data_IF_631376682995
#
_entry.id   IF_631376682995
#
_cell.length_a   1.000
_cell.length_b   1.000
_cell.length_c   1.000
_cell.angle_alpha   90.00
_cell.angle_beta   90.00
_cell.angle_gamma   90.00
#
_symmetry.space_group_name_H-M   'P 1'
#
loop_
_entity.id
_entity.type
_entity.pdbx_description
1 polymer ?
#
# COMPACT_ATOMS: atom_id res chain seq x y z
N UNK A 1 30.97 -13.09 0.27
CA UNK A 1 29.22 -13.53 -0.06
C UNK A 1 28.18 -13.50 1.55
N UNK A 2 28.98 -12.85 2.39
CA UNK A 2 28.17 -13.14 3.42
C UNK A 2 27.91 -11.56 3.81
N UNK A 3 27.70 -10.41 3.17
CA UNK A 3 27.29 -9.38 3.75
C UNK A 3 25.59 -8.91 3.19
N UNK A 4 25.61 -9.99 2.22
CA UNK A 4 24.25 -10.16 1.49
C UNK A 4 22.66 -10.39 1.70
N UNK A 5 23.22 -11.30 3.26
CA UNK A 5 22.53 -12.18 4.04
C UNK A 5 21.88 -11.91 5.27
N UNK A 6 22.97 -10.71 5.37
CA UNK A 6 22.61 -9.74 6.42
C UNK A 6 21.88 -8.35 6.29
N UNK A 7 21.96 -8.07 5.37
CA UNK A 7 21.00 -6.83 4.94
C UNK A 7 19.53 -7.41 4.78
N UNK A 8 19.56 -8.76 4.44
CA UNK A 8 18.07 -9.43 3.93
C UNK A 8 17.39 -9.67 5.31
N UNK A 9 18.03 -10.23 6.45
CA UNK A 9 17.55 -10.39 7.62
C UNK A 9 17.00 -9.50 8.28
N UNK A 10 17.96 -7.83 8.27
CA UNK A 10 17.46 -7.11 8.60
C UNK A 10 16.31 -6.42 7.81
N UNK A 11 16.05 -6.48 6.79
CA UNK A 11 14.92 -5.82 6.47
C UNK A 11 13.47 -6.45 6.26
N UNK A 12 13.91 -7.51 6.70
CA UNK A 12 12.84 -8.32 7.15
C UNK A 12 12.35 -8.61 8.59
N UNK A 13 13.00 -8.52 9.92
CA UNK A 13 13.08 -7.88 11.11
C UNK A 13 12.36 -6.38 10.69
N UNK A 14 12.83 -5.51 10.22
CA UNK A 14 11.83 -3.87 10.43
C UNK A 14 10.84 -3.74 9.67
N UNK A 15 10.36 -4.62 8.54
CA UNK A 15 9.08 -5.29 8.05
C UNK A 15 7.91 -5.37 9.01
N UNK A 16 8.72 -6.68 9.60
CA UNK A 16 7.73 -7.64 10.81
C UNK A 16 7.55 -6.62 12.16
N UNK A 17 8.47 -5.84 12.21
CA UNK A 17 8.24 -4.80 13.32
C UNK A 17 7.14 -3.61 12.51
N UNK A 18 7.47 -3.37 11.87
CA UNK A 18 6.28 -2.45 11.04
C UNK A 18 4.78 -3.10 11.07
N UNK A 19 4.61 -4.05 10.76
CA UNK A 19 3.45 -5.04 10.20
C UNK A 19 2.76 -5.25 11.70
N UNK A 20 4.01 -5.89 12.56
CA UNK A 20 3.57 -5.79 13.99
C UNK A 20 2.79 -4.76 15.08
N UNK A 21 3.18 -3.62 14.40
CA UNK A 21 2.82 -1.89 15.28
C UNK A 21 1.45 -1.87 14.88
N UNK A 22 1.42 -1.78 13.33
CA UNK A 22 0.35 -1.39 12.34
C UNK A 22 -0.73 -2.42 13.26
N UNK A 23 -0.39 -3.52 13.36
CA UNK A 23 -1.58 -4.10 13.64
C UNK A 23 -1.96 -4.32 15.01
N UNK A 24 -0.96 -3.62 16.33
CA UNK A 24 -1.44 -3.34 17.56
C UNK A 24 -2.28 -2.31 17.45
N UNK A 25 -1.76 -1.45 16.84
CA UNK A 25 -2.53 0.11 16.71
C UNK A 25 -3.47 0.34 16.47
N UNK A 26 -4.15 -0.88 15.23
CA UNK A 26 -5.72 -1.23 14.89
C UNK A 26 -6.21 -2.15 15.68
N UNK A 27 -6.07 -2.82 16.93
CA UNK A 27 -6.44 -3.24 17.73
C UNK A 27 -7.14 -2.47 19.16
N UNK A 28 -5.84 -1.45 19.27
CA UNK A 28 -6.13 -0.31 20.21
C UNK A 28 -7.62 0.79 19.83
N UNK A 29 -7.06 0.55 18.35
CA UNK A 29 -8.08 1.86 17.77
C UNK A 29 -9.93 1.30 17.29
N UNK A 30 -10.15 -0.18 17.82
CA UNK A 30 -11.17 -0.86 17.61
C UNK A 30 -11.69 -1.55 19.44
N UNK A 31 -11.12 -1.03 20.36
CA UNK A 31 -11.21 -1.08 21.54
C UNK A 31 -12.73 -0.18 21.53
N UNK A 32 -13.88 -0.31 22.32
CA UNK A 32 -15.06 0.34 22.69
C UNK A 32 -14.64 1.23 23.40
N UNK A 33 -15.74 2.44 22.99
CA UNK A 33 -15.55 3.95 23.21
C UNK A 33 -15.53 3.73 25.05
N UNK A 34 -16.51 2.60 25.01
CA UNK A 34 -16.97 2.59 26.55
C UNK A 34 -16.80 1.34 27.23
N UNK A 35 -16.46 1.49 28.48
CA UNK A 35 -16.30 0.37 29.17
C UNK A 35 -17.71 -0.30 29.74
N UNK A 36 -18.08 -1.52 30.29
CA UNK A 36 -19.45 -1.93 30.90
C UNK A 36 -20.29 -1.24 31.55
N UNK A 37 -19.46 -0.37 32.49
CA UNK A 37 -19.77 0.46 33.43
C UNK A 37 -19.89 2.28 32.62
N UNK A 38 -19.81 2.27 31.34
CA UNK A 38 -20.33 3.69 30.43
C UNK A 38 -19.18 4.70 30.84
N UNK A 39 -18.04 3.99 31.30
CA UNK A 39 -16.77 4.89 31.45
C UNK A 39 -16.11 5.09 29.93
N UNK A 40 -15.77 6.51 29.52
CA UNK A 40 -14.97 6.31 28.34
C UNK A 40 -13.64 5.73 28.28
N UNK A 41 -13.20 4.96 27.51
CA UNK A 41 -12.22 3.71 27.33
C UNK A 41 -11.23 5.25 26.47
N UNK A 42 -9.54 5.37 26.83
CA UNK A 42 -8.75 6.09 26.85
C UNK A 42 -8.34 5.38 25.04
N UNK A 43 -8.94 6.20 24.18
CA UNK A 43 -8.17 6.08 22.73
C UNK A 43 -6.71 6.49 22.20
N UNK A 44 -6.41 5.20 22.41
CA UNK A 44 -4.52 5.19 22.60
C UNK A 44 -3.90 5.34 21.10
N UNK A 45 -3.79 6.68 20.71
CA UNK A 45 -3.01 6.78 19.18
C UNK A 45 -1.39 6.65 19.84
N UNK A 46 -0.42 6.09 18.58
CA UNK A 46 1.11 6.39 18.99
C UNK A 46 1.10 7.28 17.26
N UNK A 47 1.81 8.61 17.37
CA UNK A 47 2.13 9.69 16.90
C UNK A 47 3.18 8.73 16.03
N UNK A 48 4.17 8.70 16.39
CA UNK A 48 5.56 8.35 16.28
C UNK A 48 6.49 7.43 17.29
N UNK A 49 6.79 6.10 16.79
CA UNK A 49 7.74 5.15 17.83
C UNK A 49 9.22 5.49 17.14
N UNK A 50 10.27 6.14 17.60
CA UNK A 50 11.38 5.91 17.95
C UNK A 50 12.14 4.74 18.20
N UNK A 51 12.80 4.08 17.26
CA UNK A 51 13.77 2.93 17.41
C UNK A 51 15.18 3.08 17.34
N UNK A 52 15.91 2.29 18.00
CA UNK A 52 17.41 1.84 17.95
C UNK A 52 17.60 0.63 17.96
N UNK A 53 18.31 -0.22 17.20
CA UNK A 53 18.34 -1.23 17.07
C UNK A 53 20.36 -1.36 17.11
N UNK A 54 20.59 -1.75 17.98
CA UNK A 54 22.15 -2.55 17.85
C UNK A 54 22.51 -4.04 17.58
N UNK A 55 23.01 -4.31 16.44
CA UNK A 55 22.87 -5.52 16.15
C UNK A 55 24.56 -5.85 16.24
N UNK A 56 24.94 -6.93 17.18
CA UNK A 56 26.33 -7.53 17.12
C UNK A 56 26.52 -8.88 16.11
N UNK A 57 27.41 -9.24 15.55
CA UNK A 57 27.80 -10.29 14.63
C UNK A 57 29.21 -10.74 15.21
N UNK A 58 28.95 -11.69 15.23
CA UNK A 58 30.14 -13.17 15.83
C UNK A 58 30.87 -13.87 14.89
N UNK A 59 31.93 -13.32 14.21
CA UNK A 59 32.60 -14.65 13.32
C UNK A 59 33.30 -15.28 13.97
N UNK A 60 33.14 -16.67 13.82
CA UNK A 60 33.66 -17.95 14.37
C UNK A 60 34.70 -18.11 13.35
N UNK A 61 35.79 -18.69 13.26
CA UNK A 61 37.02 -18.93 12.12
C UNK A 61 37.17 -20.26 12.05
N UNK A 62 36.27 -21.26 11.42
CA UNK A 62 37.27 -22.54 11.34
C UNK A 62 38.17 -22.53 10.52
N UNK A 63 39.42 -23.15 11.27
CA UNK A 63 41.08 -22.97 10.79
C UNK A 63 41.24 -24.66 10.02
N UNK A 64 40.97 -24.58 8.76
CA UNK A 64 41.84 -25.98 8.55
C UNK A 64 43.04 -25.66 7.34
N UNK A 65 44.64 -26.50 8.31
CA UNK A 65 45.70 -25.87 8.03
C UNK A 65 45.94 -27.19 6.92
N UNK A 66 46.55 -27.00 6.02
CA UNK A 66 47.23 -27.42 4.90
C UNK A 66 48.17 -27.60 4.80
N UNK A 67 49.69 -28.49 5.32
CA UNK A 67 50.73 -28.28 5.04
C UNK A 67 51.43 -28.74 3.53
N UNK A 68 51.70 -27.66 3.31
CA UNK A 68 52.65 -28.12 2.06
C UNK A 68 54.26 -27.94 2.75
N UNK A 69 54.84 -29.19 2.30
CA UNK A 69 56.14 -29.43 2.50
C UNK A 69 56.68 -29.09 0.87
N UNK A 70 57.87 -28.66 0.34
CA UNK A 70 58.49 -29.55 -0.35
C UNK A 70 59.56 -28.99 -1.14
N UNK A 71 60.64 -29.21 -0.51
CA UNK A 71 62.36 -29.35 -1.65
C UNK A 71 62.94 -28.19 -1.96
N UNK A 72 64.13 -27.57 -1.33
CA UNK A 72 65.57 -28.33 -1.42
C UNK A 72 66.56 -27.94 -2.68
N UNK A 73 67.06 -27.54 -2.47
CA UNK A 73 68.24 -26.90 -4.08
C UNK A 73 69.31 -25.79 -3.15
N UNK A 74 70.30 -26.97 -3.56
CA UNK A 74 71.60 -26.44 -3.07
C UNK A 74 71.99 -25.52 -5.02
N UNK A 75 73.14 -24.19 -4.78
CA UNK A 75 74.21 -23.99 -4.36
C UNK A 75 75.43 -22.80 -4.99
N UNK A 76 76.13 -22.17 -4.41
CA UNK A 76 77.38 -21.75 -4.65
C UNK A 76 77.03 -19.98 -5.72
N UNK A 77 76.76 -18.88 -5.37
CA UNK A 77 78.38 -18.06 -4.92
C UNK A 77 78.85 -17.83 -5.86
N UNK A 78 78.73 -16.55 -6.54
CA UNK A 78 79.78 -15.18 -6.82
C UNK A 78 79.29 -14.13 -7.70
N UNK A 79 79.92 -12.58 -7.43
CA UNK A 79 79.46 -12.02 -7.18
C UNK A 79 79.01 -10.83 -8.42
N UNK A 80 78.13 -10.17 -8.54
CA UNK A 80 78.00 -9.43 -9.70
C UNK A 80 77.27 -7.81 -9.10
N UNK A 81 77.77 -7.12 -9.42
CA UNK A 81 77.50 -5.43 -9.70
C UNK A 81 76.36 -5.18 -8.92
N UNK A 82 76.16 -4.49 -7.48
CA UNK A 82 75.16 -3.66 -7.31
C UNK A 82 74.43 -2.51 -8.01
N UNK A 83 73.49 -3.09 -8.82
CA UNK A 83 72.61 -1.62 -9.58
C UNK A 83 71.50 -1.64 -8.42
N UNK A 84 71.25 -0.07 -8.28
CA UNK A 84 70.13 0.45 -7.29
C UNK A 84 68.75 0.36 -7.85
N UNK A 85 68.20 -1.06 -7.66
CA UNK A 85 67.34 -0.88 -7.28
C UNK A 85 66.08 -0.76 -6.21
N UNK A 86 64.64 0.38 -6.37
CA UNK A 86 64.25 0.45 -5.62
C UNK A 86 63.24 -0.37 -4.65
N UNK A 87 63.38 0.02 -3.43
CA UNK A 87 62.28 -1.01 -2.23
C UNK A 87 61.39 -1.17 -3.10
N UNK A 88 60.80 -2.62 -3.25
CA UNK A 88 59.40 -2.84 -3.58
C UNK A 88 58.57 -3.31 -2.84
N UNK A 89 57.95 -2.58 -1.79
CA UNK A 89 56.77 -3.15 -0.63
C UNK A 89 56.71 -4.23 -0.91
N UNK A 90 56.49 -5.57 -0.45
CA UNK A 90 55.88 -6.52 -0.21
C UNK A 90 55.41 -6.72 0.72
N UNK A 91 53.73 -6.88 1.02
CA UNK A 91 53.08 -6.87 2.16
C UNK A 91 53.26 -8.33 2.56
N UNK A 92 53.71 -8.42 3.79
CA UNK A 92 53.60 -9.76 4.44
C UNK A 92 52.97 -9.73 5.70
N UNK A 93 51.74 -10.34 5.75
CA UNK A 93 50.61 -10.09 6.23
C UNK A 93 51.48 -10.83 7.95
N UNK A 94 51.62 -10.32 8.99
CA UNK A 94 51.76 -10.11 10.51
C UNK A 94 51.06 -11.85 11.13
N UNK A 95 51.84 -12.77 11.28
CA UNK A 95 51.22 -13.79 11.69
C UNK A 95 51.57 -13.86 13.15
N UNK A 96 50.53 -13.02 13.59
CA UNK A 96 50.11 -12.93 15.24
C UNK A 96 49.79 -14.13 15.76
N UNK A 97 50.95 -14.88 16.12
CA UNK A 97 50.99 -15.78 16.91
C UNK A 97 50.44 -15.46 18.15
N UNK A 98 49.20 -14.73 18.71
CA UNK A 98 48.89 -15.39 20.12
C UNK A 98 47.43 -15.96 20.48
N UNK A 99 47.31 -16.86 20.95
CA UNK A 99 45.90 -17.53 21.49
C UNK A 99 45.45 -16.65 22.08
N UNK A 100 44.44 -15.58 21.77
CA UNK A 100 42.75 -15.17 22.48
C UNK A 100 41.81 -16.06 21.03
N UNK A 101 40.74 -16.32 21.97
CA UNK A 101 39.54 -16.43 21.08
C UNK A 101 38.94 -14.96 21.70
N UNK A 102 39.81 -14.42 20.75
CA UNK A 102 38.37 -12.88 20.14
C UNK A 102 37.94 -13.11 19.41
N UNK A 103 36.27 -13.17 19.04
CA UNK A 103 36.05 -13.04 17.41
C UNK A 103 35.20 -11.62 17.58
N UNK A 104 35.43 -11.42 16.19
CA UNK A 104 35.16 -10.15 15.72
C UNK A 104 34.39 -9.85 15.98
N UNK A 105 33.89 -9.12 16.73
CA UNK A 105 32.23 -8.35 17.33
C UNK A 105 32.14 -6.79 15.76
N UNK A 106 31.58 -7.14 15.19
CA UNK A 106 30.93 -6.09 14.56
C UNK A 106 29.73 -5.77 15.25
N UNK A 107 29.68 -4.13 15.34
CA UNK A 107 28.25 -3.62 16.16
C UNK A 107 27.57 -2.95 15.13
N UNK A 108 26.49 -2.85 14.42
CA UNK A 108 25.76 -1.95 13.89
C UNK A 108 24.34 -1.14 14.69
N UNK A 109 24.33 -0.14 14.46
CA UNK A 109 23.36 1.15 15.13
C UNK A 109 22.38 1.53 14.11
N UNK A 110 21.23 1.22 14.31
CA UNK A 110 20.19 1.55 13.07
C UNK A 110 19.27 2.70 13.80
N UNK A 111 18.77 3.76 13.28
CA UNK A 111 17.69 4.44 14.35
C UNK A 111 17.19 5.17 13.40
N UNK A 112 15.65 4.65 13.88
CA UNK A 112 14.67 5.45 12.82
C UNK A 112 13.18 5.61 13.32
N UNK A 113 12.29 6.19 12.66
CA UNK A 113 11.26 6.51 13.07
C UNK A 113 10.11 6.36 12.00
N UNK A 114 9.59 5.54 13.61
CA UNK A 114 7.49 5.04 12.15
C UNK A 114 7.02 6.11 12.53
N UNK A 115 5.97 6.99 11.70
CA UNK A 115 4.82 7.74 11.51
C UNK A 115 3.59 7.55 10.75
N UNK A 116 3.10 7.36 11.88
CA UNK A 116 1.34 7.33 11.64
C UNK A 116 1.11 8.35 10.38
N UNK A 117 0.54 7.95 9.24
CA UNK A 117 0.24 9.10 8.31
C UNK A 117 -1.83 8.42 8.21
N UNK A 118 -2.10 9.31 8.65
CA UNK A 118 -3.86 9.28 8.44
C UNK A 118 -4.43 8.30 6.93
N UNK A 119 -4.98 8.16 6.65
CA UNK A 119 -5.62 7.59 5.35
C UNK A 119 -5.74 9.14 4.68
N UNK A 120 -5.52 8.61 3.29
CA UNK A 120 -5.69 9.78 2.31
C UNK A 120 -4.81 10.80 2.54
N UNK A 121 -3.02 10.91 2.81
CA UNK A 121 -2.59 11.84 3.41
C UNK A 121 -3.41 13.21 4.40
N UNK A 122 -4.52 12.79 5.19
CA UNK A 122 -5.27 13.80 5.73
C UNK A 122 -5.88 15.03 4.59
N UNK A 123 -6.31 14.20 3.57
CA UNK A 123 -6.62 14.88 2.63
C UNK A 123 -8.45 14.29 3.37
N UNK A 124 -9.25 15.03 3.08
CA UNK A 124 -10.77 14.79 3.23
C UNK A 124 -11.23 13.81 1.69
N UNK A 125 -12.07 12.80 2.46
CA UNK A 125 -12.03 11.65 1.18
C UNK A 125 -13.60 12.11 0.56
N UNK A 126 -13.53 12.07 -0.62
CA UNK A 126 -14.44 12.21 -1.54
C UNK A 126 -15.68 10.95 -1.58
N UNK A 127 -17.14 11.69 -1.00
CA UNK A 127 -18.09 11.14 -0.83
C UNK A 127 -19.01 11.49 -2.04
N UNK A 128 -19.77 11.12 -2.84
CA UNK A 128 -20.84 10.43 -3.76
C UNK A 128 -22.51 10.22 -3.35
N UNK A 129 -23.34 11.22 -2.92
CA UNK A 129 -24.61 10.49 -2.90
C UNK A 129 -25.77 10.79 -4.41
N UNK A 130 -26.10 9.28 -4.49
CA UNK A 130 -27.02 9.70 -5.84
C UNK A 130 -28.44 9.17 -5.40
N UNK A 131 -30.10 10.01 -6.22
CA UNK A 131 -30.81 9.87 -5.56
C UNK A 131 -31.17 9.70 -7.00
N UNK A 132 -32.38 8.92 -7.27
CA UNK A 132 -33.71 8.51 -8.37
C UNK A 132 -34.96 9.24 -8.00
N UNK A 133 -34.84 10.49 -8.94
CA UNK A 133 -36.14 11.22 -8.87
C UNK A 133 -37.01 10.97 -9.71
N UNK A 134 -38.79 10.50 -9.67
CA UNK A 134 -39.30 10.39 -10.59
C UNK A 134 -39.91 12.11 -11.10
N UNK A 135 -40.55 11.50 -12.48
CA UNK A 135 -40.53 12.41 -13.28
C UNK A 135 -42.21 12.36 -13.28
N UNK A 136 -43.18 13.29 -14.13
CA UNK A 136 -44.44 13.24 -14.53
C UNK A 136 -44.39 12.17 -15.67
N UNK A 137 -43.44 12.03 -16.89
CA UNK A 137 -42.87 10.78 -17.52
C UNK A 137 -42.46 9.53 -17.22
N UNK A 138 -43.75 8.60 -17.74
CA UNK A 138 -43.96 7.25 -17.33
C UNK A 138 -42.28 6.64 -17.66
N UNK A 139 -41.41 5.96 -16.92
CA UNK A 139 -40.22 5.64 -17.20
C UNK A 139 -39.22 6.26 -17.19
N UNK A 140 -39.29 7.57 -16.46
CA UNK A 140 -38.29 8.83 -17.42
C UNK A 140 -37.90 8.85 -15.55
N UNK A 141 -36.77 9.03 -15.36
CA UNK A 141 -35.91 9.36 -14.04
C UNK A 141 -34.75 10.39 -14.17
N UNK A 142 -35.12 11.54 -12.84
CA UNK A 142 -34.36 12.44 -12.76
C UNK A 142 -33.02 11.95 -11.81
N UNK A 143 -31.60 11.30 -12.25
CA UNK A 143 -30.80 11.17 -11.10
C UNK A 143 -29.99 12.23 -10.51
N UNK A 144 -30.24 12.66 -9.37
CA UNK A 144 -29.52 13.31 -8.86
C UNK A 144 -28.53 13.01 -8.08
N UNK A 145 -26.74 13.59 -7.97
CA UNK A 145 -26.08 13.26 -7.55
C UNK A 145 -25.22 14.62 -7.28
N UNK A 146 -24.69 14.45 -5.75
CA UNK A 146 -24.38 15.28 -4.98
C UNK A 146 -22.52 14.80 -4.35
N UNK A 147 -21.82 15.69 -5.10
CA UNK A 147 -20.27 15.08 -4.43
C UNK A 147 -19.41 16.25 -3.48
N UNK A 148 -19.70 15.33 -2.26
CA UNK A 148 -18.44 16.43 -1.09
C UNK A 148 -17.55 15.77 -0.99
N UNK A 149 -16.94 16.45 0.60
CA UNK A 149 -15.95 15.50 0.97
C UNK A 149 -16.35 15.76 2.58
N UNK A 150 -15.63 14.39 2.76
CA UNK A 150 -15.88 14.13 4.45
C UNK A 150 -15.95 15.46 5.31
N UNK A 151 -15.47 16.17 5.27
CA UNK A 151 -15.72 17.37 5.61
C UNK A 151 -17.23 18.29 5.46
N UNK A 152 -17.66 17.64 4.88
CA UNK A 152 -18.66 18.35 4.07
C UNK A 152 -18.68 19.01 2.71
N UNK A 153 -17.24 19.96 2.55
CA UNK A 153 -17.13 20.38 1.62
C UNK A 153 -17.83 20.31 0.01
N UNK A 154 -18.60 20.59 -0.41
CA UNK A 154 -19.03 20.36 -1.94
C UNK A 154 -18.03 20.94 -2.93
N UNK A 155 -18.40 19.86 -3.70
CA UNK A 155 -16.78 20.09 -5.07
C UNK A 155 -17.52 20.35 -6.16
N UNK A 156 -17.58 20.89 -7.05
CA UNK A 156 -17.99 21.86 -8.41
C UNK A 156 -16.59 21.36 -9.39
N UNK A 157 -17.01 20.81 -10.53
CA UNK A 157 -16.12 20.92 -11.64
C UNK A 157 -15.37 19.55 -11.59
N UNK A 158 -16.44 18.85 -10.71
CA UNK A 158 -15.96 17.12 -10.77
C UNK A 158 -16.81 16.49 -11.79
N UNK A 159 -16.25 15.84 -12.29
CA UNK A 159 -16.73 14.81 -13.74
C UNK A 159 -16.90 13.41 -13.04
N UNK A 160 -18.84 13.73 -13.39
CA UNK A 160 -19.66 11.99 -12.49
C UNK A 160 -19.85 11.66 -14.29
N UNK A 161 -19.72 9.95 -13.85
CA UNK A 161 -19.90 9.42 -14.87
C UNK A 161 -21.13 8.09 -14.56
N UNK A 162 -21.47 7.93 -15.16
CA UNK A 162 -23.30 7.43 -15.36
C UNK A 162 -22.96 6.27 -16.24
N UNK A 163 -22.96 4.97 -15.23
CA UNK A 163 -22.85 3.64 -16.42
C UNK A 163 -23.68 2.57 -15.59
N UNK A 164 -24.59 2.39 -17.52
CA UNK A 164 -25.50 1.41 -16.83
C UNK A 164 -25.00 -0.05 -17.11
N UNK A 165 -24.81 -0.81 -16.18
CA UNK A 165 -24.34 -2.25 -15.58
C UNK A 165 -25.37 -2.85 -15.84
N UNK A 166 -25.38 -3.77 -17.44
CA UNK A 166 -25.82 -4.48 -18.28
C UNK A 166 -25.66 -6.16 -18.01
N UNK A 167 -24.64 -5.86 -17.17
CA UNK A 167 -24.36 -7.57 -16.61
C UNK A 167 -25.15 -7.97 -15.15
N UNK A 168 -24.85 -6.91 -14.76
CA UNK A 168 -25.83 -6.96 -12.79
C UNK A 168 -27.46 -6.52 -12.94
N UNK A 169 -27.67 -6.07 -14.22
CA UNK A 169 -29.26 -6.02 -14.58
C UNK A 169 -29.44 -7.25 -15.07
N UNK A 170 -28.87 -7.69 -15.79
CA UNK A 170 -29.44 -9.47 -16.37
C UNK A 170 -29.58 -10.31 -14.76
N UNK A 171 -28.48 -9.98 -13.79
CA UNK A 171 -27.94 -10.84 -12.95
C UNK A 171 -29.52 -11.23 -12.21
N UNK A 172 -29.57 -9.50 -11.85
CA UNK A 172 -31.10 -9.42 -11.01
C UNK A 172 -32.30 -9.99 -11.38
N UNK A 173 -32.43 -9.74 -12.78
CA UNK A 173 -33.88 -9.94 -13.35
C UNK A 173 -33.82 -11.35 -13.81
N UNK A 174 -33.18 -12.44 -13.49
CA UNK A 174 -32.84 -13.79 -13.75
C UNK A 174 -34.36 -13.95 -14.84
N UNK A 175 -34.50 -14.93 -16.08
CA UNK A 175 -36.04 -15.28 -15.98
C UNK A 175 -36.50 -14.40 -17.12
N UNK A 176 -35.84 -13.17 -17.39
CA UNK A 176 -36.53 -12.29 -18.02
C UNK A 176 -36.13 -11.77 -19.14
N UNK A 177 -36.41 -11.67 -20.40
CA UNK A 177 -35.72 -11.03 -21.38
C UNK A 177 -35.68 -9.32 -21.51
N UNK A 178 -34.28 -9.29 -21.24
CA UNK A 178 -34.13 -7.68 -20.77
C UNK A 178 -34.03 -7.09 -22.31
N UNK A 179 -34.43 -5.75 -22.85
CA UNK A 179 -34.18 -5.20 -23.70
C UNK A 179 -33.17 -4.54 -23.56
N UNK A 180 -32.38 -4.13 -22.63
CA UNK A 180 -31.30 -3.00 -22.73
C UNK A 180 -30.90 -1.85 -23.51
N UNK A 181 -32.57 -1.13 -24.02
CA UNK A 181 -32.33 -0.15 -24.71
C UNK A 181 -32.29 1.35 -23.71
N UNK A 182 -32.27 0.81 -22.71
CA UNK A 182 -32.24 1.63 -21.14
C UNK A 182 -31.40 3.04 -21.91
N UNK A 183 -31.52 4.12 -21.86
CA UNK A 183 -30.37 5.73 -22.82
C UNK A 183 -30.35 6.71 -21.68
N UNK A 184 -29.15 7.06 -21.23
CA UNK A 184 -29.16 8.27 -20.42
C UNK A 184 -29.63 9.41 -21.69
N UNK A 185 -30.41 10.44 -21.46
CA UNK A 185 -30.79 11.29 -22.03
C UNK A 185 -30.10 12.44 -22.83
N UNK A 186 -29.02 12.64 -21.83
CA UNK A 186 -28.04 13.94 -22.50
C UNK A 186 -26.61 13.12 -22.90
N UNK A 187 -25.39 12.70 -22.05
CA UNK A 187 -24.60 11.84 -22.02
C UNK A 187 -24.23 11.32 -20.89
N UNK A 188 -23.53 10.21 -20.96
CA UNK A 188 -22.53 9.11 -19.61
C UNK A 188 -21.80 10.39 -19.05
N UNK A 189 -21.39 11.12 -18.85
CA UNK A 189 -20.73 12.27 -18.58
C UNK A 189 -20.91 13.59 -17.65
N UNK A 190 -21.36 14.14 -17.00
CA UNK A 190 -21.64 15.18 -16.76
C UNK A 190 -20.53 16.07 -15.81
N UNK A 191 -20.40 17.17 -15.62
CA UNK A 191 -19.40 17.83 -14.77
C UNK A 191 -20.59 18.45 -13.85
N UNK A 192 -20.62 18.88 -12.18
CA UNK A 192 -20.84 18.98 -10.76
C UNK A 192 -21.03 20.51 -10.94
N UNK A 193 -21.82 21.25 -10.79
CA UNK A 193 -22.04 22.48 -10.54
C UNK A 193 -21.41 23.19 -9.48
N UNK A 194 -21.34 24.90 -8.82
CA UNK A 194 -20.95 24.80 -7.90
C UNK A 194 -21.21 24.66 -7.06
N UNK A 195 -22.87 24.34 -6.64
CA UNK A 195 -23.14 23.15 -5.62
C UNK A 195 -22.91 21.57 -5.38
N UNK A 196 -21.80 21.29 -5.79
CA UNK A 196 -21.16 19.88 -6.59
C UNK A 196 -22.31 18.80 -6.76
N UNK A 197 -23.38 19.56 -7.53
CA UNK A 197 -24.65 18.65 -7.49
C UNK A 197 -24.76 18.75 -9.38
N UNK A 198 -25.02 17.49 -9.74
CA UNK A 198 -24.99 17.39 -11.30
C UNK A 198 -26.74 16.36 -11.34
N UNK A 199 -27.18 16.75 -12.16
CA UNK A 199 -29.02 15.57 -12.98
C UNK A 199 -28.50 15.01 -14.60
N UNK A 200 -28.84 14.00 -14.10
CA UNK A 200 -29.03 13.04 -15.06
C UNK A 200 -30.50 12.51 -15.31
N UNK A 201 -30.99 12.77 -16.52
CA UNK A 201 -31.91 12.15 -16.93
C UNK A 201 -31.82 11.01 -17.63
N UNK A 202 -32.74 9.72 -16.96
CA UNK A 202 -32.30 8.30 -17.42
C UNK A 202 -33.84 8.18 -18.15
N UNK A 203 -34.33 7.37 -19.64
CA UNK A 203 -35.28 7.07 -19.99
C UNK A 203 -34.85 5.26 -19.87
N UNK A 204 -35.60 4.42 -18.99
CA UNK A 204 -35.53 3.16 -19.00
C UNK A 204 -36.93 2.67 -20.22
N UNK A 205 -36.39 1.60 -20.65
CA UNK A 205 -37.32 0.99 -22.20
C UNK A 205 -38.02 0.59 -21.33
N UNK A 206 -39.61 0.86 -22.10
CA UNK A 206 -40.94 0.80 -21.65
C UNK A 206 -41.27 -0.83 -21.23
N UNK A 207 -40.56 -1.55 -22.01
CA UNK A 207 -41.23 -2.60 -21.35
C UNK A 207 -40.67 -3.53 -20.38
N UNK A 208 -39.11 -3.25 -20.64
CA UNK A 208 -37.62 -3.67 -19.25
C UNK A 208 -38.77 -2.78 -18.35
N UNK A 209 -39.40 -1.62 -18.16
CA UNK A 209 -40.14 -0.99 -17.23
C UNK A 209 -41.29 -1.54 -16.83
N UNK A 210 -42.12 -1.76 -17.59
CA UNK A 210 -43.81 -2.70 -17.26
C UNK A 210 -43.63 -3.88 -16.87
N UNK A 211 -42.68 -4.80 -17.47
CA UNK A 211 -41.76 -6.03 -16.46
C UNK A 211 -41.59 -5.96 -15.45
N UNK A 212 -41.25 -4.69 -14.85
CA UNK A 212 -41.14 -3.95 -13.19
C UNK A 212 -39.26 -4.86 -13.15
N UNK A 213 -38.69 -4.64 -14.60
CA UNK A 213 -37.18 -5.13 -14.07
C UNK A 213 -36.42 -3.96 -12.83
N UNK A 214 -35.44 -4.47 -12.79
CA UNK A 214 -34.70 -3.95 -11.58
C UNK A 214 -33.82 -3.36 -12.41
N UNK A 215 -33.34 -1.81 -12.64
CA UNK A 215 -32.44 -0.95 -13.56
C UNK A 215 -30.82 -1.00 -12.59
N UNK A 216 -29.45 -1.28 -12.77
CA UNK A 216 -28.80 -1.01 -12.21
C UNK A 216 -27.93 -0.04 -13.02
N UNK A 217 -27.44 0.64 -12.32
CA UNK A 217 -26.72 1.89 -12.98
C UNK A 217 -25.26 2.48 -11.16
N UNK A 218 -24.18 2.10 -11.76
CA UNK A 218 -22.81 2.59 -11.72
C UNK A 218 -22.37 4.06 -11.84
N UNK A 219 -22.55 4.59 -10.80
CA UNK A 219 -22.31 6.59 -11.06
C UNK A 219 -20.78 6.15 -10.29
N UNK A 220 -19.74 6.62 -10.68
CA UNK A 220 -18.46 6.91 -10.18
C UNK A 220 -17.87 8.62 -10.28
N UNK A 221 -17.19 8.95 -9.57
CA UNK A 221 -16.07 10.36 -9.48
C UNK A 221 -15.10 10.11 -9.14
N UNK A 222 -13.87 10.20 -10.44
CA UNK A 222 -12.63 9.68 -10.11
C UNK A 222 -12.26 8.38 -9.79
N UNK A 223 -12.01 7.95 -8.34
CA UNK A 223 -11.78 6.19 -7.69
C UNK A 223 -13.40 6.20 -6.94
N UNK A 224 -14.06 6.94 -6.83
CA UNK A 224 -15.07 6.30 -5.71
C UNK A 224 -16.14 6.18 -6.60
N UNK A 225 -16.85 5.27 -6.23
CA UNK A 225 -18.31 4.38 -6.96
C UNK A 225 -19.29 4.23 -6.21
N UNK A 226 -20.17 5.19 -6.34
CA UNK A 226 -21.82 4.61 -5.88
C UNK A 226 -22.61 3.68 -6.94
N UNK A 227 -23.67 3.52 -6.57
CA UNK A 227 -24.79 2.35 -7.22
C UNK A 227 -25.73 3.16 -6.68
N UNK A 228 -26.60 2.92 -7.87
CA UNK A 228 -28.02 3.08 -7.68
C UNK A 228 -28.95 1.64 -8.28
N UNK A 229 -30.48 2.01 -7.96
CA UNK A 229 -30.79 0.49 -8.34
C UNK A 229 -32.41 1.02 -8.53
N UNK A 230 -33.00 1.42 -9.71
CA UNK A 230 -34.18 2.08 -10.23
C UNK A 230 -35.23 0.42 -10.43
N UNK A 231 -36.81 0.44 -9.94
CA UNK A 231 -37.73 -0.37 -10.51
C UNK A 231 -38.84 0.70 -10.62
N UNK A 232 -40.21 0.30 -11.45
CA UNK A 232 -41.31 0.23 -11.31
C UNK A 232 -41.91 -0.15 -9.79
N UNK A 233 -42.72 1.11 -8.80
CA UNK A 233 -43.29 0.61 -7.82
C UNK A 233 -44.96 -0.24 -8.32
#
# INVERSE_FOLDING_TARGET
MDGAHTAITLKEILLGISDSLNEAQHQLRNATPYDEYGRPNTLYTLPYLDFNLQVETTLEKATHTVSNTDKAGMEREYAFTKKKYSPIMRYRPVSKTTNSKKGDKVTSTISGRFVAIAPNEGLPQLIIEAKPIKTEVLGVYNIEVSVFNSAGEKIPGALVEFNYNKAKTTLINSGISLQHTTNFVKQGELITNHEGKVFNKIRINTTDYNAKCIIQIDINVGTVITKISIQKY
#
